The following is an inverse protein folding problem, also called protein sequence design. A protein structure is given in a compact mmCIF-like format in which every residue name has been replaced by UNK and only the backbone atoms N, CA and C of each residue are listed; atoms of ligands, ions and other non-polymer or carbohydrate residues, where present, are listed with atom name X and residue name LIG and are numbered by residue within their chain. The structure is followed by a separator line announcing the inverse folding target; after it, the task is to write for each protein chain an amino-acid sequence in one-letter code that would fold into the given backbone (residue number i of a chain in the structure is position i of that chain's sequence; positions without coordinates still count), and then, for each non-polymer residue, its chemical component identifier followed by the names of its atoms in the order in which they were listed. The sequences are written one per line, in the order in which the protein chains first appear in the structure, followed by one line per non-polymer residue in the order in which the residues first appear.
data_IF_950442787302
#
_entry.id   IF_950442787302
#
_cell.length_a   1.000
_cell.length_b   1.000
_cell.length_c   1.000
_cell.angle_alpha   90.00
_cell.angle_beta   90.00
_cell.angle_gamma   90.00
#
_symmetry.space_group_name_H-M   'P 1'
#
loop_
_entity.id
_entity.type
_entity.pdbx_description
1 polymer ?
#
# COMPACT_ATOMS: atom_id res chain seq x y z
N UNK A 1 -25.78 -27.97 33.11
CA UNK A 1 -25.47 -26.75 33.14
C UNK A 1 -24.44 -26.63 32.09
N UNK A 2 -24.28 -26.39 31.18
CA UNK A 2 -23.47 -26.50 29.87
C UNK A 2 -22.74 -24.55 29.68
N UNK A 3 -21.60 -24.99 29.85
CA UNK A 3 -20.40 -24.12 30.01
C UNK A 3 -20.02 -23.76 28.76
N UNK A 4 -20.58 -22.98 28.04
CA UNK A 4 -20.20 -21.76 26.90
C UNK A 4 -18.63 -21.26 26.89
N UNK A 5 -17.55 -21.71 26.15
CA UNK A 5 -16.46 -21.18 26.33
C UNK A 5 -16.76 -20.14 24.69
N UNK A 6 -17.01 -18.91 25.14
CA UNK A 6 -16.58 -18.02 23.79
C UNK A 6 -15.43 -17.43 23.29
N UNK A 7 -15.20 -18.50 22.12
CA UNK A 7 -14.17 -17.73 21.22
C UNK A 7 -12.98 -16.79 21.31
N UNK A 8 -12.03 -17.68 21.07
CA UNK A 8 -10.53 -17.01 21.29
C UNK A 8 -9.63 -17.83 19.16
N UNK A 9 -10.72 -18.35 18.80
CA UNK A 9 -10.61 -19.10 17.74
C UNK A 9 -10.83 -18.33 16.33
N UNK A 10 -11.55 -17.12 17.09
CA UNK A 10 -11.94 -16.48 15.12
C UNK A 10 -10.83 -15.45 14.50
N UNK A 11 -9.61 -15.39 15.42
CA UNK A 11 -8.99 -14.13 14.59
C UNK A 11 -8.21 -14.62 13.88
N UNK A 12 -7.54 -15.70 14.17
CA UNK A 12 -6.37 -16.55 13.95
C UNK A 12 -6.84 -16.97 12.42
N UNK A 13 -7.83 -18.09 12.43
CA UNK A 13 -8.60 -17.84 11.13
C UNK A 13 -8.33 -16.87 10.25
N UNK A 14 -9.29 -15.62 10.36
CA UNK A 14 -9.20 -14.89 9.64
C UNK A 14 -8.06 -13.81 9.06
N UNK A 15 -6.66 -14.23 9.96
CA UNK A 15 -5.72 -13.73 9.41
C UNK A 15 -4.76 -14.36 8.54
N UNK A 16 -4.99 -16.09 8.72
CA UNK A 16 -4.24 -17.06 7.84
C UNK A 16 -5.32 -16.89 6.54
N UNK A 17 -6.49 -16.87 6.39
CA UNK A 17 -7.33 -16.40 5.67
C UNK A 17 -6.91 -15.27 4.39
N UNK A 18 -6.55 -14.26 5.51
CA UNK A 18 -6.32 -12.68 4.56
C UNK A 18 -4.61 -12.81 4.12
N UNK A 19 -3.78 -13.80 4.82
CA UNK A 19 -2.46 -13.94 3.95
C UNK A 19 -2.91 -15.01 2.50
N UNK A 20 -3.77 -16.16 2.84
CA UNK A 20 -4.15 -17.19 1.71
C UNK A 20 -4.66 -16.62 0.78
N UNK A 21 -5.33 -15.59 0.45
CA UNK A 21 -5.53 -14.47 -0.25
C UNK A 21 -4.89 -13.45 -1.01
N UNK A 22 -4.02 -13.10 -0.43
CA UNK A 22 -3.18 -12.17 -0.72
C UNK A 22 -1.79 -13.13 -1.34
N UNK A 23 -1.72 -14.24 -1.38
CA UNK A 23 -0.87 -15.32 -1.53
C UNK A 23 -1.86 -15.82 -3.00
N UNK A 24 -2.74 -15.94 -3.31
CA UNK A 24 -3.47 -16.17 -4.39
C UNK A 24 -3.78 -14.96 -5.34
N UNK A 25 -3.59 -14.06 -4.72
CA UNK A 25 -3.45 -12.61 -5.69
C UNK A 25 -2.11 -12.68 -6.32
N UNK A 26 -0.99 -12.96 -5.64
CA UNK A 26 0.21 -13.21 -5.98
C UNK A 26 0.51 -14.19 -6.90
N UNK A 27 -0.14 -15.09 -6.93
CA UNK A 27 0.01 -16.61 -7.63
C UNK A 27 -0.82 -16.08 -9.25
N UNK A 28 -1.66 -15.78 -9.45
CA UNK A 28 -2.72 -15.36 -10.39
C UNK A 28 -1.86 -13.91 -11.21
N UNK A 29 -0.42 -13.62 -11.08
CA UNK A 29 -0.18 -12.34 -11.48
C UNK A 29 -0.27 -12.44 -12.96
N UNK A 30 -0.71 -11.91 -13.54
CA UNK A 30 -0.95 -11.18 -15.00
C UNK A 30 -0.02 -10.30 -15.06
N UNK A 31 0.61 -10.45 -16.87
CA UNK A 31 1.28 -9.22 -16.93
C UNK A 31 1.33 -7.74 -16.30
N UNK A 32 2.23 -7.64 -15.50
CA UNK A 32 1.85 -6.18 -14.55
C UNK A 32 2.44 -5.06 -15.54
N UNK A 33 1.93 -3.61 -15.26
CA UNK A 33 2.76 -2.66 -15.75
C UNK A 33 3.93 -1.82 -15.13
N UNK A 34 5.05 -2.37 -15.84
CA UNK A 34 5.92 -1.74 -14.51
C UNK A 34 5.65 -0.31 -13.54
N UNK A 35 4.83 0.60 -13.91
CA UNK A 35 4.12 1.82 -13.13
C UNK A 35 3.33 0.96 -12.00
N UNK A 36 2.57 -0.03 -11.99
CA UNK A 36 1.88 -0.73 -11.32
C UNK A 36 2.64 -1.45 -10.10
N UNK A 37 4.22 -2.64 -10.57
CA UNK A 37 5.31 -2.95 -9.88
C UNK A 37 5.92 -2.03 -9.11
N UNK A 38 6.38 -0.97 -9.71
CA UNK A 38 6.74 -0.01 -8.42
C UNK A 38 5.64 0.23 -7.85
N UNK A 39 4.57 0.58 -8.06
CA UNK A 39 3.71 1.18 -7.24
C UNK A 39 3.50 0.60 -5.79
N UNK A 40 3.17 -0.83 -6.46
CA UNK A 40 2.98 -1.79 -5.25
C UNK A 40 4.18 -1.87 -4.34
N UNK A 41 5.47 -2.02 -4.88
CA UNK A 41 6.73 -2.19 -3.73
C UNK A 41 7.03 -0.87 -3.10
N UNK A 42 6.70 0.02 -3.80
CA UNK A 42 7.00 1.66 -2.65
C UNK A 42 5.74 1.41 -1.48
N UNK A 43 4.16 1.02 -1.94
CA UNK A 43 3.46 1.00 -0.98
C UNK A 43 3.98 -0.27 0.22
N UNK A 44 4.32 -0.85 -0.31
CA UNK A 44 4.79 -2.11 0.94
C UNK A 44 6.01 -1.48 1.62
N UNK A 45 6.89 -1.22 1.43
CA UNK A 45 7.69 -0.17 2.35
C UNK A 45 7.46 1.07 2.79
N UNK A 46 6.25 1.77 2.22
CA UNK A 46 5.73 2.71 3.16
C UNK A 46 4.74 2.03 4.19
N UNK A 47 4.24 1.31 3.60
CA UNK A 47 3.58 0.25 5.17
C UNK A 47 4.61 -0.28 6.02
N UNK A 48 5.60 -1.01 5.74
CA UNK A 48 6.64 -1.44 6.53
C UNK A 48 7.30 0.02 7.89
N UNK A 49 7.68 0.77 6.75
CA UNK A 49 8.48 1.86 7.79
C UNK A 49 7.89 3.31 7.45
N UNK A 50 7.23 3.73 8.87
CA UNK A 50 6.76 5.36 8.67
C UNK A 50 7.45 6.15 8.54
N UNK A 51 8.87 6.42 8.41
CA UNK A 51 9.65 6.96 7.59
C UNK A 51 9.71 7.55 6.24
N UNK A 52 9.16 6.36 5.54
CA UNK A 52 9.42 6.27 3.92
C UNK A 52 8.23 7.72 3.41
N UNK A 53 9.11 8.22 2.61
CA UNK A 53 7.64 9.19 2.40
C UNK A 53 8.01 9.54 0.84
N UNK A 54 7.19 10.48 -0.33
CA UNK A 54 7.60 10.22 -1.78
C UNK A 54 7.36 12.09 -1.15
N UNK A 55 8.11 12.33 -2.13
CA UNK A 55 8.50 14.04 -2.48
C UNK A 55 8.04 14.03 -4.45
N UNK A 56 7.95 14.99 -4.69
CA UNK A 56 8.06 15.36 -6.17
C UNK A 56 7.48 16.15 -7.17
N UNK A 57 7.43 16.48 -8.38
CA UNK A 57 6.59 17.46 -8.76
C UNK A 57 5.23 16.27 -9.16
N UNK A 58 4.08 16.93 -8.86
CA UNK A 58 2.38 16.21 -9.03
C UNK A 58 2.58 14.53 -8.49
N UNK A 59 3.21 14.35 -7.55
CA UNK A 59 3.03 12.82 -6.90
C UNK A 59 2.45 12.71 -5.94
N UNK A 60 1.65 13.66 -5.24
CA UNK A 60 0.80 13.56 -4.66
C UNK A 60 -1.06 13.96 -4.80
N UNK A 61 -1.80 14.39 -4.98
CA UNK A 61 -3.13 14.13 -5.45
C UNK A 61 -3.12 13.80 -6.92
N UNK A 62 -2.25 14.78 -7.64
CA UNK A 62 -2.55 13.59 -9.42
C UNK A 62 -2.10 12.60 -9.46
N UNK A 63 -1.14 11.74 -8.50
CA UNK A 63 -0.76 10.56 -8.90
C UNK A 63 0.73 10.17 -10.10
N UNK A 64 1.37 11.52 -9.74
CA UNK A 64 2.39 11.67 -11.06
C UNK A 64 2.10 11.29 -12.34
N UNK A 65 2.70 11.69 -12.87
CA UNK A 65 2.52 11.56 -15.03
C UNK A 65 2.22 10.17 -15.17
N UNK A 66 3.31 9.50 -14.82
CA UNK A 66 2.97 7.78 -14.77
C UNK A 66 2.56 7.37 -14.13
N UNK A 67 1.39 7.77 -13.19
CA UNK A 67 0.44 7.32 -12.15
C UNK A 67 1.00 5.81 -11.20
N UNK A 68 2.24 6.46 -11.23
CA UNK A 68 2.93 5.48 -10.19
C UNK A 68 2.40 5.25 -8.43
N UNK A 69 1.93 6.91 -8.22
CA UNK A 69 1.55 7.39 -6.77
C UNK A 69 0.33 7.12 -6.57
N UNK A 70 -0.32 7.10 -7.72
CA UNK A 70 -1.91 7.07 -7.27
C UNK A 70 -2.26 6.84 -6.46
N UNK A 71 -3.55 7.37 -5.69
CA UNK A 71 -3.75 6.81 -4.18
C UNK A 71 -3.01 7.04 -2.91
N UNK A 72 -1.63 6.55 -3.46
CA UNK A 72 -0.72 6.86 -2.08
C UNK A 72 -1.36 8.06 -1.65
N UNK A 73 -1.59 9.37 -1.46
CA UNK A 73 -1.41 10.07 -0.26
C UNK A 73 -3.26 9.84 -0.28
N UNK A 74 -4.12 9.59 -0.15
CA UNK A 74 -5.21 9.28 0.18
C UNK A 74 -5.32 7.52 0.78
N UNK A 75 -4.40 7.14 0.86
CA UNK A 75 -3.41 6.13 1.50
C UNK A 75 -2.87 6.69 3.14
N UNK A 76 -1.93 7.09 2.70
CA UNK A 76 -0.99 7.68 3.74
C UNK A 76 -0.71 9.09 4.30
N UNK A 77 -1.85 9.96 3.59
CA UNK A 77 -1.82 11.13 4.05
C UNK A 77 -1.27 12.22 3.23
N UNK A 78 -1.37 13.43 3.25
CA UNK A 78 -0.67 14.90 2.05
C UNK A 78 0.35 14.80 2.85
N UNK A 79 1.11 14.34 4.25
CA UNK A 79 2.19 14.96 4.96
C UNK A 79 3.47 13.81 4.13
N UNK A 80 2.60 12.27 3.93
CA UNK A 80 3.56 10.99 3.19
C UNK A 80 3.88 10.74 1.94
N UNK A 81 3.10 12.05 0.93
CA UNK A 81 3.37 12.26 -0.48
C UNK A 81 3.17 13.70 -0.67
N UNK A 82 4.19 14.30 -0.87
CA UNK A 82 3.83 16.02 -1.45
C UNK A 82 4.36 16.22 -2.72
N UNK A 83 3.68 17.11 -3.05
CA UNK A 83 4.06 17.80 -4.10
C UNK A 83 4.99 18.95 -3.55
N UNK A 84 6.57 18.73 -4.67
CA UNK A 84 7.40 19.99 -4.53
C UNK A 84 6.91 21.11 -5.49
N UNK A 85 7.66 22.27 -5.65
CA UNK A 85 7.97 23.03 -7.07
C UNK A 85 9.10 22.54 -7.88
N UNK A 86 8.73 22.85 -9.00
CA UNK A 86 9.68 22.58 -10.00
C UNK A 86 11.17 23.08 -9.90
N UNK A 87 11.91 22.37 -8.93
CA UNK A 87 13.31 22.99 -8.41
C UNK A 87 13.93 21.87 -7.96
N UNK A 88 14.12 21.23 -9.29
CA UNK A 88 15.42 19.80 -9.62
C UNK A 88 16.71 20.14 -9.10
N UNK A 89 17.08 21.29 -9.05
CA UNK A 89 18.49 21.75 -9.08
C UNK A 89 18.84 22.37 -7.78
N UNK A 90 18.07 22.78 -6.87
CA UNK A 90 18.10 23.72 -6.31
C UNK A 90 18.67 22.89 -4.68
#
# INVERSE_FOLDING_TARGET
MAVVFKGLGATAVAITAANALDSKKFLLRHEHMLSEAVREGLEEEMERDNRVCVMGEDVGRYGGSNKVTKGLAEKFGDLMVLDTPIAENS
#
